data_IF_345253254108
#
_entry.id   IF_345253254108
#
_cell.length_a   1.000
_cell.length_b   1.000
_cell.length_c   1.000
_cell.angle_alpha   90.00
_cell.angle_beta   90.00
_cell.angle_gamma   90.00
#
_symmetry.space_group_name_H-M   'P 1'
#
loop_
_entity.id
_entity.type
_entity.pdbx_description
1 polymer ?
#
# COMPACT_ATOMS: atom_id res chain seq x y z
N UNK A 1 -16.15 -4.64 10.64
CA UNK A 1 -15.02 -3.93 10.98
C UNK A 1 -14.34 -3.98 9.22
N UNK A 2 -13.52 -2.94 9.40
CA UNK A 2 -12.87 -2.72 8.04
C UNK A 2 -10.93 -3.02 8.43
N UNK A 3 -10.23 -3.54 7.50
CA UNK A 3 -9.01 -3.55 7.68
C UNK A 3 -8.47 -2.14 7.32
N UNK A 4 -7.37 -1.68 8.04
CA UNK A 4 -6.84 -0.70 7.81
C UNK A 4 -5.23 -0.37 7.75
N UNK A 5 -4.83 0.32 7.08
CA UNK A 5 -3.21 0.49 7.18
C UNK A 5 -3.14 1.49 7.44
N UNK A 6 -1.48 1.44 8.35
CA UNK A 6 -0.85 2.85 8.49
C UNK A 6 0.52 2.74 8.00
N UNK A 7 1.16 3.43 8.05
CA UNK A 7 2.88 4.01 7.34
C UNK A 7 3.78 2.10 7.68
N UNK A 8 3.60 2.04 8.96
CA UNK A 8 4.51 0.87 9.35
C UNK A 8 3.74 -0.74 8.88
N UNK A 9 2.38 -0.46 8.21
CA UNK A 9 1.90 -2.08 7.20
C UNK A 9 3.21 -2.24 6.30
N UNK A 10 3.44 -3.50 6.18
CA UNK A 10 3.80 -4.14 4.79
C UNK A 10 3.42 -4.29 3.91
N UNK A 11 3.78 -3.66 2.65
CA UNK A 11 3.46 -4.10 1.35
C UNK A 11 2.97 -5.37 0.92
N UNK A 12 3.23 -6.41 1.61
CA UNK A 12 2.91 -7.85 0.99
C UNK A 12 1.82 -8.13 1.89
N UNK A 13 1.51 -7.21 2.71
CA UNK A 13 0.38 -7.62 4.18
C UNK A 13 -1.16 -7.12 3.13
N UNK A 14 -0.48 -5.80 2.75
CA UNK A 14 -1.41 -5.08 2.23
C UNK A 14 -2.15 -6.55 1.15
N UNK A 15 -1.42 -6.52 0.03
CA UNK A 15 -1.52 -7.24 -1.44
C UNK A 15 -1.93 -8.13 -0.90
N UNK A 16 -1.76 -9.47 0.34
CA UNK A 16 -2.61 -10.23 0.97
C UNK A 16 -4.02 -9.94 1.20
N UNK A 17 -4.35 -8.90 1.28
CA UNK A 17 -5.82 -8.86 2.09
C UNK A 17 -6.31 -8.27 0.89
N UNK A 18 -5.91 -7.31 0.20
CA UNK A 18 -6.61 -6.85 -1.23
C UNK A 18 -5.40 -6.56 -2.31
N UNK A 19 -5.64 -7.63 -3.18
CA UNK A 19 -4.79 -7.50 -4.61
C UNK A 19 -5.25 -6.14 -5.32
N UNK A 20 -5.92 -5.62 -5.16
CA UNK A 20 -6.41 -4.42 -6.38
C UNK A 20 -5.85 -3.17 -5.31
N UNK A 21 -5.47 -2.85 -4.26
CA UNK A 21 -4.15 -2.56 -3.67
C UNK A 21 -3.29 -2.04 -4.47
N UNK A 22 -2.59 -3.27 -5.54
CA UNK A 22 -1.32 -2.94 -6.03
C UNK A 22 -1.40 -2.07 -7.23
N UNK A 23 -2.81 -1.40 -7.42
CA UNK A 23 -3.16 -0.28 -8.46
C UNK A 23 -2.00 0.79 -7.98
N UNK A 24 -2.12 1.05 -6.38
CA UNK A 24 -1.79 2.12 -5.71
C UNK A 24 -0.40 2.40 -5.84
N UNK A 25 0.28 1.09 -5.83
CA UNK A 25 1.74 0.70 -5.64
C UNK A 25 2.42 1.00 -7.25
N UNK A 26 1.93 0.45 -8.43
CA UNK A 26 1.81 0.85 -9.42
C UNK A 26 2.29 2.25 -9.80
N UNK A 27 1.17 3.17 -9.82
CA UNK A 27 0.94 4.70 -9.65
C UNK A 27 2.02 5.32 -9.02
N UNK A 28 2.56 4.99 -8.24
CA UNK A 28 3.56 5.50 -7.82
C UNK A 28 5.02 5.14 -7.83
N UNK A 29 4.61 4.03 -9.25
CA UNK A 29 6.04 4.05 -10.21
C UNK A 29 7.02 2.13 -9.59
N UNK A 30 6.36 1.76 -8.53
CA UNK A 30 6.81 0.36 -8.23
C UNK A 30 6.39 -0.77 -9.02
N UNK A 31 7.46 -1.27 -9.48
CA UNK A 31 6.98 -2.00 -10.69
C UNK A 31 7.42 -3.89 -9.94
N UNK A 32 7.96 -4.12 -8.99
CA UNK A 32 8.73 -5.49 -8.80
C UNK A 32 7.59 -5.42 -7.30
N UNK A 33 6.14 -6.17 -7.46
CA UNK A 33 5.41 -5.79 -6.02
C UNK A 33 5.56 -7.23 -6.26
N UNK A 34 6.22 -8.60 -6.98
CA UNK A 34 6.22 -9.78 -6.85
C UNK A 34 7.13 -10.09 -5.67
N UNK A 35 8.42 -9.11 -5.99
CA UNK A 35 9.63 -9.50 -5.46
C UNK A 35 9.76 -9.34 -3.48
N UNK A 36 9.91 -10.47 -2.92
CA UNK A 36 10.22 -10.19 -1.53
C UNK A 36 10.57 -9.22 -0.74
N UNK A 37 11.67 -8.54 -1.44
CA UNK A 37 12.05 -7.21 -0.93
C UNK A 37 10.90 -6.24 -0.85
N UNK A 38 10.69 -6.08 -2.01
CA UNK A 38 9.18 -5.20 -2.00
C UNK A 38 8.45 -5.14 -0.70
N UNK A 39 8.33 -6.24 -0.99
CA UNK A 39 7.01 -6.83 -0.23
C UNK A 39 6.82 -6.71 1.50
N UNK A 40 8.51 -6.55 1.49
CA UNK A 40 8.87 -6.47 3.36
C UNK A 40 8.91 -4.70 3.55
N UNK A 41 8.94 -4.17 2.34
CA UNK A 41 8.96 -2.60 2.73
C UNK A 41 7.30 -2.14 3.49
N UNK A 42 7.66 -1.26 4.36
CA UNK A 42 6.29 -0.75 4.91
C UNK A 42 5.93 0.64 3.79
N UNK A 43 4.51 0.50 4.07
CA UNK A 43 4.10 1.75 3.02
C UNK A 43 4.79 3.44 3.38
N UNK A 44 5.15 3.43 4.23
CA UNK A 44 6.05 4.87 4.89
C UNK A 44 7.28 4.80 3.86
N UNK A 45 7.77 3.66 3.65
CA UNK A 45 8.91 3.86 3.56
C UNK A 45 9.27 3.80 1.70
N UNK A 46 8.19 2.75 1.52
CA UNK A 46 7.64 3.07 -0.28
C UNK A 46 7.70 4.39 -0.69
N UNK A 47 6.74 5.25 0.35
CA UNK A 47 5.74 6.49 0.07
C UNK A 47 7.51 7.47 -0.23
N UNK A 48 8.12 7.39 0.81
CA UNK A 48 9.14 8.37 0.62
C UNK A 48 10.59 8.10 -0.17
N UNK A 49 10.46 6.49 -0.91
CA UNK A 49 11.73 6.66 -1.75
C UNK A 49 10.93 7.24 -2.85
N UNK A 50 9.66 7.21 -3.17
CA UNK A 50 9.24 7.44 -4.65
C UNK A 50 8.74 9.24 -4.22
N UNK A 51 8.90 9.84 -3.08
CA UNK A 51 8.70 11.11 -2.63
C UNK A 51 7.07 11.45 -3.08
N UNK A 52 6.51 10.72 -2.04
CA UNK A 52 5.17 10.66 -2.13
C UNK A 52 4.80 11.07 -0.44
N UNK A 53 3.91 11.82 -0.16
CA UNK A 53 3.23 11.58 1.64
C UNK A 53 2.84 11.05 2.20
N UNK A 54 3.82 10.25 3.02
CA UNK A 54 3.37 8.59 3.65
C UNK A 54 2.03 8.84 4.29
N UNK A 55 1.16 9.86 4.49
CA UNK A 55 -0.30 10.05 5.31
C UNK A 55 -1.20 10.29 4.16
N UNK A 56 -0.49 10.84 3.10
CA UNK A 56 -1.62 10.48 2.03
C UNK A 56 -1.83 9.65 1.11
N UNK A 57 -0.56 8.46 1.36
CA UNK A 57 -0.98 7.31 0.86
C UNK A 57 -1.79 6.52 1.37
N UNK A 58 -1.57 6.64 3.03
CA UNK A 58 -2.19 5.68 4.11
C UNK A 58 -3.37 6.20 3.57
N UNK A 59 -3.80 6.81 3.78
CA UNK A 59 -5.64 7.82 3.82
C UNK A 59 -6.38 7.32 2.49
N UNK A 60 -5.61 7.13 0.79
CA UNK A 60 -5.95 6.74 -0.22
C UNK A 60 -6.13 5.24 -0.36
N UNK A 61 -5.17 4.68 0.34
CA UNK A 61 -5.42 3.13 0.76
C UNK A 61 -6.28 2.63 1.26
N UNK A 62 -6.57 3.44 2.62
CA UNK A 62 -7.69 3.17 3.50
C UNK A 62 -9.10 3.36 2.67
N UNK A 63 -8.67 4.88 2.17
CA UNK A 63 -10.63 5.18 1.31
C UNK A 63 -10.78 4.14 0.64
N UNK A 64 -9.97 3.28 -0.34
CA UNK A 64 -10.03 2.18 -0.85
C UNK A 64 -10.70 0.98 -0.51
N UNK A 65 -9.96 0.71 0.82
CA UNK A 65 -10.14 -0.48 1.12
C UNK A 65 -11.56 -0.39 1.75
N UNK A 66 -12.16 0.52 2.21
CA UNK A 66 -12.87 0.92 3.04
C UNK A 66 -14.33 0.41 1.69
N UNK A 67 -14.12 1.37 0.83
CA UNK A 67 -14.96 1.53 -0.46
C UNK A 67 -15.55 -0.09 -1.01
N UNK A 68 -14.01 -0.69 -0.94
CA UNK A 68 -13.82 -1.93 -1.76
C UNK A 68 -14.49 -3.14 -1.20
N UNK A 69 -14.71 -3.28 0.32
CA UNK A 69 -15.24 -4.05 1.37
C UNK A 69 -16.74 -4.12 1.50
N UNK A 70 -17.10 -2.71 1.34
CA UNK A 70 -18.10 -2.17 1.79
C UNK A 70 -19.48 -3.15 1.06
#
# INVERSE_FOLDING_TARGET
MSYQVNKDSLIGEVLDYDKETAEFFFEMGMHCLGCPSSQMETIGEAAMVHGIEPDDLVNDINDFLEHDLA
#
